data_IF_767679519905
#
_entry.id   IF_767679519905
#
_cell.length_a   1.000
_cell.length_b   1.000
_cell.length_c   1.000
_cell.angle_alpha   90.00
_cell.angle_beta   90.00
_cell.angle_gamma   90.00
#
_symmetry.space_group_name_H-M   'P 1'
#
loop_
_entity.id
_entity.type
_entity.pdbx_description
1 polymer ?
#
# COMPACT_ATOMS: atom_id res chain seq x y z
N UNK A 1 -10.79 7.22 5.72
CA UNK A 1 -11.06 7.95 4.61
C UNK A 1 -10.30 8.75 4.03
N UNK A 2 -9.85 8.78 2.51
CA UNK A 2 -8.62 8.93 2.20
C UNK A 2 -8.40 11.04 1.94
N UNK A 3 -7.23 11.76 2.33
CA UNK A 3 -7.00 12.89 2.64
C UNK A 3 -7.33 13.67 1.23
N UNK A 4 -6.96 12.87 0.33
CA UNK A 4 -7.00 13.33 -1.02
C UNK A 4 -7.28 11.72 -2.16
N UNK A 5 -8.81 11.43 -2.41
CA UNK A 5 -8.78 10.69 -3.18
C UNK A 5 -7.96 10.79 -4.74
N UNK A 6 -8.37 12.01 -5.15
CA UNK A 6 -8.03 12.50 -6.69
C UNK A 6 -6.90 12.15 -6.76
N UNK A 7 -5.78 12.85 -5.24
CA UNK A 7 -4.39 12.28 -5.96
C UNK A 7 -3.70 10.91 -5.89
N UNK A 8 -4.63 9.88 -5.35
CA UNK A 8 -4.38 8.40 -5.41
C UNK A 8 -4.98 7.79 -6.88
N UNK A 9 -5.90 8.77 -7.50
CA UNK A 9 -6.27 8.24 -9.05
C UNK A 9 -5.40 8.44 -9.37
N UNK A 10 -4.70 9.60 -9.62
CA UNK A 10 -3.16 10.35 -10.41
C UNK A 10 -2.28 9.29 -9.85
N UNK A 11 -1.71 8.87 -9.23
CA UNK A 11 -0.68 7.71 -8.93
C UNK A 11 -1.36 6.55 -8.96
N UNK A 12 -2.40 6.69 -9.66
CA UNK A 12 -3.08 5.07 -10.48
C UNK A 12 -3.30 4.23 -9.64
N UNK A 13 -4.37 4.39 -8.55
CA UNK A 13 -4.82 3.32 -7.25
C UNK A 13 -6.26 4.11 -7.09
N UNK A 14 -7.43 3.64 -6.58
CA UNK A 14 -9.04 3.74 -6.31
C UNK A 14 -8.71 3.70 -5.16
N UNK A 15 -9.55 4.38 -4.48
CA UNK A 15 -9.80 4.20 -2.86
C UNK A 15 -10.12 2.92 -2.70
N UNK A 16 -10.50 1.72 -3.25
CA UNK A 16 -10.61 0.77 -2.89
C UNK A 16 -9.68 -0.11 -2.97
N UNK A 17 -8.59 -0.27 -4.03
CA UNK A 17 -7.28 -0.63 -3.94
C UNK A 17 -6.69 -0.12 -3.07
N UNK A 18 -6.55 1.34 -2.03
CA UNK A 18 -5.71 1.69 -1.27
C UNK A 18 -6.34 1.05 0.13
N UNK A 19 -7.66 1.00 -0.17
CA UNK A 19 -8.69 0.25 1.20
C UNK A 19 -8.13 -1.21 1.75
N UNK A 20 -8.16 -2.00 0.25
CA UNK A 20 -7.35 -3.48 0.28
C UNK A 20 -5.95 -3.53 0.83
N UNK A 21 -5.36 -2.81 0.65
CA UNK A 21 -4.14 -2.14 1.26
C UNK A 21 -4.21 -2.18 2.62
N UNK A 22 -4.83 -1.10 3.11
CA UNK A 22 -4.91 -0.50 4.51
C UNK A 22 -5.40 -1.93 5.54
N UNK A 23 -6.48 -3.09 5.31
CA UNK A 23 -6.99 -4.24 5.24
C UNK A 23 -6.17 -5.44 5.88
N UNK A 24 -4.69 -5.44 4.38
CA UNK A 24 -3.77 -6.02 4.72
C UNK A 24 -2.71 -5.12 5.33
N UNK A 25 -2.93 -4.74 5.75
CA UNK A 25 -1.48 -3.79 6.27
C UNK A 25 -0.84 -4.48 7.32
N UNK A 26 -1.35 -5.58 8.17
CA UNK A 26 -0.39 -5.91 9.59
C UNK A 26 0.31 -7.27 8.42
N UNK A 27 0.07 -7.95 7.46
CA UNK A 27 0.69 -9.24 6.70
C UNK A 27 1.74 -8.47 5.93
N UNK A 28 1.31 -7.24 5.15
CA UNK A 28 2.19 -6.70 4.18
C UNK A 28 3.44 -5.61 5.04
N UNK A 29 3.22 -5.30 6.39
CA UNK A 29 4.53 -4.94 7.39
C UNK A 29 5.64 -5.91 7.94
N UNK A 30 4.50 -7.22 8.80
CA UNK A 30 5.57 -8.08 8.73
C UNK A 30 5.96 -8.83 7.80
N UNK A 31 6.06 -8.43 6.26
CA UNK A 31 6.66 -8.61 5.40
C UNK A 31 7.52 -7.76 4.84
N UNK A 32 7.91 -6.69 5.62
CA UNK A 32 8.58 -5.47 4.04
C UNK A 32 9.74 -5.34 5.61
N UNK A 33 10.28 -3.97 4.59
CA UNK A 33 11.14 -3.55 5.74
C UNK A 33 11.49 -2.37 6.16
N UNK A 34 9.96 -1.78 6.38
CA UNK A 34 9.30 -0.67 6.24
C UNK A 34 9.96 -0.20 8.10
N UNK A 35 10.48 0.71 8.06
CA UNK A 35 10.68 0.97 9.73
C UNK A 35 10.06 1.70 10.50
N UNK A 36 8.17 1.60 10.25
CA UNK A 36 7.28 2.72 10.96
C UNK A 36 6.37 1.58 11.54
N UNK A 37 5.60 1.85 12.73
CA UNK A 37 4.72 1.20 13.23
C UNK A 37 3.07 1.02 12.34
N UNK A 38 2.72 -0.13 12.68
CA UNK A 38 1.39 -0.02 12.05
C UNK A 38 0.57 1.01 11.86
N UNK A 39 0.49 1.64 12.88
CA UNK A 39 -0.61 2.97 13.30
C UNK A 39 0.22 4.38 12.30
N UNK A 40 1.44 4.51 12.22
CA UNK A 40 1.76 5.48 11.33
C UNK A 40 2.04 5.10 10.01
N UNK A 41 2.25 3.82 9.83
CA UNK A 41 2.05 3.78 7.99
C UNK A 41 0.59 3.61 7.89
N UNK A 42 -0.29 3.20 8.45
CA UNK A 42 -1.78 3.77 7.76
C UNK A 42 -1.88 5.23 7.80
N UNK A 43 -1.35 6.21 8.80
CA UNK A 43 -1.70 7.07 8.79
C UNK A 43 -0.83 7.98 7.71
N UNK A 44 0.32 7.68 7.34
CA UNK A 44 1.12 7.99 6.05
C UNK A 44 0.64 7.42 4.48
N UNK A 45 0.18 6.14 4.48
CA UNK A 45 -1.01 6.00 3.47
C UNK A 45 -2.19 6.54 2.81
N UNK A 46 -2.64 7.21 4.23
CA UNK A 46 -3.66 7.79 3.86
C UNK A 46 -3.87 9.30 4.05
N UNK A 47 -2.44 9.72 4.23
CA UNK A 47 -1.94 11.15 4.03
C UNK A 47 -1.54 11.31 2.15
N UNK A 48 -0.09 10.55 2.08
CA UNK A 48 0.20 11.08 1.19
C UNK A 48 0.23 9.26 -0.32
N UNK A 49 -0.06 9.81 -1.36
CA UNK A 49 -0.29 8.28 -2.16
C UNK A 49 1.18 8.23 -2.53
N UNK A 50 1.83 9.00 -2.44
CA UNK A 50 3.72 8.18 -2.94
C UNK A 50 3.86 7.23 -1.66
N UNK A 51 3.52 7.55 -0.42
CA UNK A 51 4.00 6.64 0.82
C UNK A 51 3.11 5.28 0.67
N UNK A 52 2.41 5.00 -0.24
CA UNK A 52 1.53 3.93 -0.52
C UNK A 52 2.68 2.87 -1.27
N UNK A 53 3.10 3.72 -2.46
CA UNK A 53 3.95 3.60 -3.44
C UNK A 53 5.66 2.68 -2.58
N UNK A 54 5.95 3.48 -1.84
CA UNK A 54 7.06 3.00 -1.15
C UNK A 54 7.23 2.15 -0.69
N UNK A 55 6.21 1.98 0.66
CA UNK A 55 5.60 1.10 1.21
C UNK A 55 5.37 -0.28 1.04
N UNK A 56 4.71 -0.69 -0.42
CA UNK A 56 4.82 -1.66 -0.76
C UNK A 56 5.76 -1.94 -1.53
N UNK A 57 6.92 -1.21 -2.00
CA UNK A 57 8.17 -1.64 -2.65
C UNK A 57 9.20 -1.97 -1.71
N UNK A 58 8.99 -1.77 -0.52
CA UNK A 58 9.71 -2.07 0.76
C UNK A 58 9.30 -3.83 1.53
N UNK A 59 7.92 -4.19 0.96
CA UNK A 59 7.32 -5.38 0.82
C UNK A 59 8.07 -6.56 0.03
N UNK A 60 8.31 -6.99 0.64
CA UNK A 60 9.38 -9.10 -0.08
C UNK A 60 8.14 -9.04 -1.26
N UNK A 61 9.20 -9.47 -2.19
CA UNK A 61 8.47 -10.04 -3.25
C UNK A 61 7.09 -10.79 -3.60
N UNK A 62 7.62 -11.95 -2.65
CA UNK A 62 7.00 -13.07 -2.36
C UNK A 62 5.96 -12.95 -1.75
N UNK A 63 6.12 -12.11 -0.19
CA UNK A 63 4.98 -11.93 0.07
C UNK A 63 3.92 -10.97 -0.71
N UNK A 64 4.40 -9.97 -1.40
CA UNK A 64 3.28 -8.89 -2.33
C UNK A 64 2.96 -9.63 -3.00
N UNK A 65 3.35 -10.85 -3.70
CA UNK A 65 2.47 -11.76 -4.94
C UNK A 65 1.45 -12.61 -3.98
N UNK A 66 1.56 -12.90 -2.90
CA UNK A 66 0.32 -13.85 -1.97
C UNK A 66 -0.72 -12.55 -1.19
N UNK A 67 -0.10 -11.50 -1.15
CA UNK A 67 -1.14 -10.59 -0.24
C UNK A 67 -2.43 -10.05 -0.91
N UNK A 68 -3.39 -10.38 -0.15
CA UNK A 68 -4.76 -10.21 0.12
C UNK A 68 -5.33 -8.74 -1.10
N UNK A 69 -4.39 -8.54 -2.03
CA UNK A 69 -4.99 -6.63 -2.33
C UNK A 69 -5.05 -7.08 -4.10
N UNK A 70 -5.10 -6.24 -4.87
CA UNK A 70 -5.78 -6.09 -6.23
C UNK A 70 -4.49 -6.91 -7.11
N UNK A 71 -4.77 -7.25 -8.13
CA UNK A 71 -3.89 -7.86 -9.21
C UNK A 71 -3.11 -6.28 -9.65
N UNK A 72 -3.91 -5.40 -9.84
CA UNK A 72 -3.20 -4.59 -10.34
C UNK A 72 -2.77 -3.48 -9.51
N UNK A 73 -2.45 -3.08 -8.69
CA UNK A 73 -1.67 -2.87 -7.12
C UNK A 73 -0.26 -3.74 -7.55
N UNK A 74 -0.57 -4.91 -7.40
CA UNK A 74 0.70 -6.31 -7.40
C UNK A 74 1.65 -5.95 -8.76
N UNK A 75 0.61 -5.74 -9.25
CA UNK A 75 1.21 -5.57 -11.25
C UNK A 75 2.23 -4.02 -11.41
N UNK A 76 1.57 -3.02 -10.21
CA UNK A 76 2.20 -1.77 -10.32
C UNK A 76 3.04 -1.88 -9.74
N UNK A 77 4.02 -2.54 -8.67
CA UNK A 77 4.86 -3.05 -8.07
C UNK A 77 5.95 -3.95 -9.01
N UNK A 78 5.46 -4.73 -9.04
CA UNK A 78 6.13 -6.06 -9.59
C UNK A 78 6.85 -5.99 -10.78
N UNK A 79 6.25 -4.95 -11.56
CA UNK A 79 6.64 -5.17 -12.86
C UNK A 79 5.73 -6.33 -14.21
#
# INVERSE_FOLDING_TARGET
>A
MLSDAHAYLLAGFTEQEVREVLDDLDYLLQNSTWPYSRERTADMIVELPSMLTDFLRSVRRDALQNAMISRKVKAAILG
#
